data_IF_747629628834
#
_entry.id   IF_747629628834
#
_cell.length_a   1.000
_cell.length_b   1.000
_cell.length_c   1.000
_cell.angle_alpha   90.00
_cell.angle_beta   90.00
_cell.angle_gamma   90.00
#
_symmetry.space_group_name_H-M   'P 1'
#
loop_
_entity.id
_entity.type
_entity.pdbx_description
1 polymer ?
#
# COMPACT_ATOMS: atom_id res chain seq x y z
N UNK A 1 12.48 -15.91 0.58
CA UNK A 1 13.45 -14.97 1.66
C UNK A 1 13.11 -13.94 1.98
N UNK A 2 13.45 -12.93 1.27
CA UNK A 2 13.32 -11.30 1.41
C UNK A 2 11.48 -11.13 1.88
N UNK A 3 10.60 -11.31 0.98
CA UNK A 3 9.23 -11.45 1.04
C UNK A 3 8.53 -12.11 2.92
N UNK A 4 9.12 -13.24 2.71
CA UNK A 4 8.78 -14.06 4.20
C UNK A 4 9.34 -13.35 4.98
N UNK A 5 10.03 -13.32 4.75
CA UNK A 5 10.72 -11.93 6.10
C UNK A 5 10.28 -11.16 6.68
N UNK A 6 9.96 -9.85 5.36
CA UNK A 6 8.84 -8.76 5.48
C UNK A 6 7.70 -9.63 6.58
N UNK A 7 7.37 -10.44 5.54
CA UNK A 7 5.83 -10.33 5.84
C UNK A 7 5.48 -11.36 7.54
N UNK A 8 6.81 -11.42 8.16
CA UNK A 8 6.97 -12.13 9.59
C UNK A 8 7.10 -10.77 9.86
N UNK A 9 8.05 -10.02 10.16
CA UNK A 9 8.52 -8.73 10.67
C UNK A 9 6.90 -7.92 10.74
N UNK A 10 6.13 -8.13 9.86
CA UNK A 10 4.82 -7.20 9.56
C UNK A 10 3.51 -7.52 10.74
N UNK A 11 3.86 -8.94 11.49
CA UNK A 11 3.42 -9.54 12.34
C UNK A 11 4.18 -10.15 13.30
N UNK A 12 5.09 -9.52 13.37
CA UNK A 12 5.88 -9.68 15.02
C UNK A 12 5.51 -8.73 16.32
N UNK A 13 5.11 -9.14 17.06
CA UNK A 13 4.63 -8.25 18.16
C UNK A 13 5.17 -7.05 18.71
N UNK A 14 6.56 -7.60 18.92
CA UNK A 14 7.17 -6.73 19.21
C UNK A 14 7.59 -5.78 18.65
N UNK A 15 7.62 -5.94 17.18
CA UNK A 15 7.58 -4.73 16.13
C UNK A 15 6.22 -4.26 16.18
N UNK A 16 5.32 -4.67 16.24
CA UNK A 16 3.93 -3.97 16.09
C UNK A 16 3.89 -3.46 17.43
N UNK A 17 4.54 -3.42 18.99
CA UNK A 17 4.34 -2.74 20.02
C UNK A 17 5.35 -1.03 19.79
N UNK A 18 6.06 -1.90 19.22
CA UNK A 18 6.93 0.02 19.25
C UNK A 18 6.66 0.89 18.39
N UNK A 19 6.12 0.18 16.98
CA UNK A 19 5.63 0.59 15.45
C UNK A 19 3.68 1.64 16.54
N UNK A 20 3.08 1.22 17.24
CA UNK A 20 2.09 1.51 17.91
C UNK A 20 2.85 2.64 19.19
N UNK A 21 4.17 2.80 19.71
CA UNK A 21 4.43 3.43 20.49
C UNK A 21 4.77 4.66 19.78
N UNK A 22 5.18 4.33 18.62
CA UNK A 22 5.68 5.71 17.91
C UNK A 22 4.45 6.40 17.05
N UNK A 23 3.58 5.97 17.08
CA UNK A 23 1.93 6.20 16.49
C UNK A 23 2.31 5.96 14.88
N UNK A 24 2.82 4.93 14.65
CA UNK A 24 2.76 4.82 13.22
C UNK A 24 1.95 3.36 12.72
N UNK A 25 0.40 3.97 12.15
CA UNK A 25 -0.75 2.98 11.58
C UNK A 25 0.56 2.12 10.45
N UNK A 26 0.19 1.04 11.20
CA UNK A 26 0.66 0.10 9.52
C UNK A 26 -0.63 -0.65 9.25
N UNK A 27 -0.42 -0.67 8.10
CA UNK A 27 -1.72 -1.46 6.83
C UNK A 27 -0.40 -1.80 6.09
N UNK A 28 0.16 -2.99 6.25
CA UNK A 28 1.23 -4.15 5.10
C UNK A 28 0.25 -5.08 4.32
N UNK A 29 0.89 -4.43 3.41
CA UNK A 29 0.27 -5.33 2.16
C UNK A 29 1.07 -6.78 1.70
N UNK A 30 0.58 -7.73 0.83
CA UNK A 30 1.87 -8.62 0.39
C UNK A 30 2.19 -8.62 -0.41
N UNK A 31 3.63 -8.68 -0.90
CA UNK A 31 4.13 -8.11 -2.41
C UNK A 31 3.35 -8.56 -3.77
N UNK A 32 2.63 -9.47 -3.53
CA UNK A 32 1.60 -10.34 -4.01
C UNK A 32 0.84 -9.46 -4.88
N UNK A 33 -0.24 -8.93 -3.29
CA UNK A 33 -1.34 -8.00 -3.82
C UNK A 33 -0.59 -6.30 -4.16
N UNK A 34 0.42 -5.76 -4.06
CA UNK A 34 0.91 -4.68 -4.14
C UNK A 34 1.51 -4.85 -6.10
N UNK A 35 2.04 -6.10 -6.58
CA UNK A 35 2.56 -6.22 -7.87
C UNK A 35 1.38 -6.41 -8.42
N UNK A 36 -0.10 -7.03 -8.41
CA UNK A 36 -1.32 -7.02 -8.71
C UNK A 36 -1.81 -5.53 -8.69
N UNK A 37 -1.56 -4.71 -7.72
CA UNK A 37 -2.73 -3.30 -7.60
C UNK A 37 -1.49 -2.68 -8.98
N UNK A 38 -0.09 -2.60 -8.75
CA UNK A 38 0.52 -1.73 -10.04
C UNK A 38 -0.32 -2.37 -11.19
N UNK A 39 0.03 -3.68 -11.13
CA UNK A 39 -0.90 -3.96 -12.40
C UNK A 39 -2.54 -3.63 -13.60
N UNK A 40 -2.78 -3.63 -11.82
CA UNK A 40 -4.33 -3.15 -12.39
C UNK A 40 -4.23 -1.27 -12.53
N UNK A 41 -3.40 -0.74 -12.32
CA UNK A 41 -3.04 1.01 -12.08
C UNK A 41 -2.97 1.08 -14.15
N UNK A 42 -1.60 0.13 -14.37
CA UNK A 42 -1.63 0.16 -15.69
C UNK A 42 -2.57 -0.54 -17.02
N UNK A 43 -3.30 -0.85 -16.16
CA UNK A 43 -4.93 -1.44 -17.46
C UNK A 43 -5.92 -0.48 -17.06
N UNK A 44 -5.77 0.80 -16.51
CA UNK A 44 -6.59 1.80 -16.47
C UNK A 44 -6.17 2.71 -17.84
N UNK A 45 -8.06 2.78 -18.18
CA UNK A 45 -8.11 3.56 -19.49
C UNK A 45 -8.00 4.90 -19.53
N UNK A 46 -7.69 5.57 -19.91
CA UNK A 46 -7.36 7.02 -20.34
C UNK A 46 -8.21 7.66 -19.97
N UNK A 47 -9.56 7.50 -19.77
CA UNK A 47 -10.64 8.63 -19.68
C UNK A 47 -11.09 8.04 -18.13
N UNK A 48 -10.74 6.85 -17.14
CA UNK A 48 -10.81 6.68 -16.30
C UNK A 48 -9.98 7.27 -15.39
N UNK A 49 -8.83 7.28 -15.81
CA UNK A 49 -7.56 8.37 -15.19
C UNK A 49 -7.78 9.99 -14.80
N UNK A 50 -8.03 10.36 -16.29
CA UNK A 50 -8.92 11.85 -16.48
C UNK A 50 -9.75 12.12 -15.59
N UNK A 51 -10.49 11.29 -15.55
CA UNK A 51 -11.79 11.60 -14.48
C UNK A 51 -11.18 11.35 -12.75
N UNK A 52 -10.44 10.55 -12.82
CA UNK A 52 -10.02 10.48 -11.43
C UNK A 52 -9.25 11.75 -10.91
N UNK A 53 -8.39 11.79 -11.66
CA UNK A 53 -7.26 13.23 -11.62
C UNK A 53 -8.58 14.23 -11.03
N UNK A 54 -9.41 14.08 -11.52
CA UNK A 54 -10.75 15.99 -11.78
C UNK A 54 -11.05 15.75 -10.02
N UNK A 55 -11.37 14.23 -9.73
CA UNK A 55 -12.10 14.51 -8.37
C UNK A 55 -11.47 14.24 -7.08
N UNK A 56 -9.94 12.92 -7.49
CA UNK A 56 -9.16 12.96 -6.20
C UNK A 56 -8.01 14.13 -6.26
N UNK A 57 -7.94 14.92 -7.34
CA UNK A 57 -6.87 16.35 -7.13
C UNK A 57 -7.40 17.57 -6.78
N UNK A 58 -7.31 18.04 -5.42
CA UNK A 58 -7.69 19.31 -4.77
C UNK A 58 -7.56 20.42 -5.82
N UNK A 59 -8.83 20.73 -6.13
CA UNK A 59 -9.15 22.16 -6.69
C UNK A 59 -7.75 23.43 -6.10
N UNK A 60 -7.31 23.58 -6.16
CA UNK A 60 -6.42 24.81 -5.38
C UNK A 60 -7.36 26.37 -5.38
#
# INVERSE_FOLDING_TARGET
MLREAFTATMKDPEFLAEAKKANLDLNPVSGEEAESTIHGLFKLQPNLVARLREILVPRK
#
